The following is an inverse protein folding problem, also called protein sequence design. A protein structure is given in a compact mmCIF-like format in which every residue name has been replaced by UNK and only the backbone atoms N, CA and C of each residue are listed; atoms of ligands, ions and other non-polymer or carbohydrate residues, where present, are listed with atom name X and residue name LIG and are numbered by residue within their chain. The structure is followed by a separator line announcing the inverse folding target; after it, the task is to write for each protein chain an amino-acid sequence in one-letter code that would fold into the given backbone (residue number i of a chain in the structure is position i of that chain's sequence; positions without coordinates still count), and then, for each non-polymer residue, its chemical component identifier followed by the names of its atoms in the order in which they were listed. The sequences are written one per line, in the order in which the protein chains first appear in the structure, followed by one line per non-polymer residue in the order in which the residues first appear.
data_IF_462543455352
#
_entry.id   IF_462543455352
#
_cell.length_a   1.000
_cell.length_b   1.000
_cell.length_c   1.000
_cell.angle_alpha   90.00
_cell.angle_beta   90.00
_cell.angle_gamma   90.00
#
_symmetry.space_group_name_H-M   'P 1'
#
loop_
_entity.id
_entity.type
_entity.pdbx_description
1 polymer ?
#
# COMPACT_ATOMS: atom_id res chain seq x y z
N UNK A 1 11.32 -16.38 -9.01
CA UNK A 1 11.35 -16.08 -11.03
C UNK A 1 12.16 -17.12 -11.56
N UNK A 2 13.24 -17.47 -10.92
CA UNK A 2 13.86 -18.33 -11.43
C UNK A 2 13.53 -19.90 -11.79
N UNK A 3 12.23 -20.53 -10.56
CA UNK A 3 11.76 -21.64 -10.98
C UNK A 3 10.61 -21.37 -11.89
N UNK A 4 10.13 -20.72 -12.39
CA UNK A 4 9.29 -20.42 -13.23
C UNK A 4 10.52 -20.37 -14.68
N UNK A 5 11.21 -20.06 -15.18
CA UNK A 5 12.52 -19.80 -16.06
C UNK A 5 12.43 -21.19 -16.16
N UNK A 6 12.51 -22.18 -15.23
CA UNK A 6 13.67 -23.37 -15.36
C UNK A 6 12.91 -24.57 -14.94
N UNK A 7 12.18 -24.38 -14.36
CA UNK A 7 10.86 -25.47 -14.06
C UNK A 7 11.66 -26.28 -12.64
N UNK A 8 10.61 -26.84 -11.63
CA UNK A 8 10.86 -27.99 -11.34
C UNK A 8 10.33 -29.06 -11.74
N UNK A 9 11.00 -29.96 -12.37
CA UNK A 9 10.96 -31.12 -12.99
C UNK A 9 10.50 -32.32 -11.71
N UNK A 10 11.05 -32.24 -10.69
CA UNK A 10 10.84 -33.24 -9.74
C UNK A 10 9.38 -33.08 -8.86
N UNK A 11 8.81 -31.95 -9.23
CA UNK A 11 7.76 -30.98 -8.50
C UNK A 11 6.83 -31.17 -9.81
N UNK A 12 6.88 -31.35 -11.01
CA UNK A 12 6.27 -32.07 -12.00
C UNK A 12 6.04 -30.22 -12.70
N UNK A 13 6.46 -29.56 -12.23
CA UNK A 13 6.62 -28.10 -12.85
C UNK A 13 7.19 -27.92 -14.20
N UNK A 14 7.01 -27.63 -15.49
CA UNK A 14 7.90 -27.68 -16.47
C UNK A 14 8.42 -26.67 -16.34
N UNK A 15 9.56 -26.24 -17.45
CA UNK A 15 9.89 -24.96 -17.55
C UNK A 15 8.83 -23.85 -18.56
N UNK A 16 8.86 -22.56 -17.88
CA UNK A 16 7.98 -21.91 -18.82
C UNK A 16 8.69 -20.97 -19.84
N UNK A 17 9.66 -21.45 -20.35
CA UNK A 17 10.65 -20.81 -21.48
C UNK A 17 9.98 -20.78 -22.99
N UNK A 18 8.71 -20.66 -23.11
CA UNK A 18 7.71 -20.20 -24.01
C UNK A 18 6.95 -18.86 -23.50
N UNK A 19 6.78 -18.40 -22.07
CA UNK A 19 6.61 -16.86 -21.74
C UNK A 19 7.76 -16.46 -22.02
N UNK A 20 7.45 -14.76 -22.24
CA UNK A 20 8.12 -13.80 -22.29
C UNK A 20 9.16 -13.72 -21.01
N UNK A 21 9.68 -12.69 -20.43
CA UNK A 21 10.39 -12.11 -19.23
C UNK A 21 9.44 -11.68 -18.36
N UNK A 22 8.61 -10.81 -18.84
CA UNK A 22 7.22 -9.88 -18.54
C UNK A 22 6.39 -11.18 -18.08
N UNK A 23 5.62 -11.83 -19.05
CA UNK A 23 4.94 -12.77 -18.65
C UNK A 23 5.28 -13.68 -17.23
N UNK A 24 6.65 -13.80 -17.13
CA UNK A 24 7.03 -14.90 -16.05
C UNK A 24 7.07 -13.95 -14.61
N UNK A 25 7.32 -12.84 -15.02
CA UNK A 25 7.07 -11.59 -13.61
C UNK A 25 5.44 -11.87 -13.49
N UNK A 26 4.90 -11.71 -14.36
CA UNK A 26 2.83 -11.53 -14.20
C UNK A 26 2.73 -12.78 -13.61
N UNK A 27 3.38 -13.77 -13.59
CA UNK A 27 2.79 -15.16 -13.19
C UNK A 27 3.31 -14.79 -11.46
N UNK A 28 4.29 -14.61 -11.19
CA UNK A 28 5.04 -14.26 -10.26
C UNK A 28 4.18 -13.79 -9.22
N UNK A 29 4.08 -12.65 -9.69
CA UNK A 29 3.31 -11.75 -8.96
C UNK A 29 1.57 -11.92 -8.73
N UNK A 30 1.53 -13.20 -9.77
CA UNK A 30 0.03 -13.17 -9.09
C UNK A 30 -0.14 -14.01 -8.21
N UNK A 31 1.03 -15.07 -8.42
CA UNK A 31 1.49 -16.24 -7.29
C UNK A 31 1.44 -15.49 -6.47
N UNK A 32 2.52 -14.29 -6.16
CA UNK A 32 2.25 -13.83 -4.77
C UNK A 32 1.33 -13.30 -4.19
N UNK A 33 0.01 -12.50 -4.64
CA UNK A 33 -1.11 -11.98 -4.26
C UNK A 33 -1.75 -13.24 -3.63
N UNK A 34 -1.94 -14.69 -4.58
CA UNK A 34 -2.68 -15.64 -4.09
C UNK A 34 -2.33 -15.80 -2.56
N UNK A 35 -0.87 -16.12 -2.01
CA UNK A 35 -0.32 -16.39 -1.20
C UNK A 35 -0.11 -15.45 -0.03
N UNK A 36 -0.79 -14.30 -0.64
CA UNK A 36 -0.23 -13.16 0.81
C UNK A 36 -2.25 -12.66 1.07
N UNK A 37 -2.71 -12.49 1.90
CA UNK A 37 -3.77 -11.76 2.24
C UNK A 37 -3.72 -10.17 2.13
N UNK A 38 -4.68 -9.17 1.95
CA UNK A 38 -4.67 -8.05 1.62
C UNK A 38 -4.05 -7.36 3.74
N UNK A 39 -5.00 -8.60 4.53
CA UNK A 39 -4.50 -8.16 5.89
C UNK A 39 -3.10 -8.30 6.18
N UNK A 40 -1.99 -9.24 5.91
CA UNK A 40 -1.19 -9.68 6.20
C UNK A 40 0.18 -8.80 5.50
N UNK A 41 -0.66 -7.80 4.28
CA UNK A 41 -0.05 -7.09 3.48
C UNK A 41 0.28 -5.76 4.29
N UNK A 42 -1.06 -5.16 4.31
CA UNK A 42 -1.16 -3.74 5.92
C UNK A 42 -0.70 -4.11 6.88
N UNK A 43 -0.85 -5.17 7.87
CA UNK A 43 0.09 -5.28 8.88
C UNK A 43 1.37 -4.81 8.55
N UNK A 44 2.09 -5.73 7.25
CA UNK A 44 3.56 -5.45 7.09
C UNK A 44 3.92 -4.31 6.72
N UNK A 45 3.08 -3.47 6.20
CA UNK A 45 3.27 -2.18 5.84
C UNK A 45 3.22 -1.32 6.79
N UNK A 46 1.91 -1.34 8.04
CA UNK A 46 2.41 -0.38 9.27
C UNK A 46 4.05 -1.13 10.47
N UNK A 47 3.83 -1.91 10.66
CA UNK A 47 5.37 -2.31 10.93
C UNK A 47 6.26 -1.48 10.27
N UNK A 48 6.53 -1.70 8.83
CA UNK A 48 7.66 -1.35 8.03
C UNK A 48 7.32 0.32 8.16
N UNK A 49 6.03 0.69 8.31
CA UNK A 49 6.62 2.51 8.41
C UNK A 49 6.62 2.65 10.00
N UNK A 50 6.39 2.33 10.93
CA UNK A 50 7.21 2.15 12.29
C UNK A 50 8.21 1.96 12.72
N UNK A 51 9.16 1.51 12.08
CA UNK A 51 10.44 0.48 12.16
C UNK A 51 11.65 0.58 11.29
N UNK A 52 11.08 0.79 9.93
CA UNK A 52 11.64 0.62 8.84
C UNK A 52 12.45 1.59 7.79
N UNK A 53 11.29 2.28 7.51
CA UNK A 53 11.20 2.99 6.53
C UNK A 53 12.24 4.81 6.95
N UNK A 54 13.02 4.60 8.23
CA UNK A 54 13.43 5.71 8.83
C UNK A 54 15.18 5.42 7.80
N UNK A 55 15.78 4.26 7.97
CA UNK A 55 16.76 3.58 6.80
C UNK A 55 16.15 3.64 5.55
N UNK A 56 15.19 2.51 5.36
CA UNK A 56 15.09 1.99 4.15
C UNK A 56 14.32 2.79 3.09
N UNK A 57 13.56 4.04 3.52
CA UNK A 57 12.83 5.21 2.74
C UNK A 57 11.44 4.30 2.83
N UNK A 58 10.44 5.70 3.04
CA UNK A 58 9.17 5.08 2.73
C UNK A 58 8.49 3.97 1.56
N UNK A 59 9.03 4.19 0.75
CA UNK A 59 8.72 3.15 -0.64
C UNK A 59 9.68 1.97 -0.50
N UNK A 60 10.49 2.01 0.38
CA UNK A 60 11.91 1.07 -0.04
C UNK A 60 12.86 1.42 -0.93
N UNK A 61 13.13 2.07 -1.43
CA UNK A 61 14.05 2.92 -2.24
C UNK A 61 15.74 2.87 -1.55
N UNK A 62 15.58 2.96 -0.59
CA UNK A 62 17.25 2.47 0.53
C UNK A 62 17.42 4.08 0.59
N UNK A 63 16.36 5.15 0.55
CA UNK A 63 16.83 6.69 0.56
C UNK A 63 16.31 7.14 1.85
N UNK A 64 16.08 6.22 3.20
CA UNK A 64 14.86 6.91 4.47
C UNK A 64 16.41 7.97 4.86
N UNK A 65 15.71 8.82 5.95
CA UNK A 65 16.18 9.71 6.40
C UNK A 65 17.68 9.17 6.68
N UNK A 66 17.61 8.47 7.76
CA UNK A 66 19.34 8.16 8.36
C UNK A 66 20.52 7.10 7.57
N UNK A 67 19.38 6.71 6.32
CA UNK A 67 20.41 5.87 5.25
C UNK A 67 22.06 6.35 4.89
N UNK A 68 22.32 7.93 5.17
CA UNK A 68 23.36 8.10 5.24
C UNK A 68 24.10 8.42 6.00
N UNK A 69 23.71 7.97 7.23
CA UNK A 69 24.30 7.53 8.32
C UNK A 69 24.91 6.12 8.76
N UNK A 70 24.29 5.29 7.95
CA UNK A 70 24.62 3.85 8.15
C UNK A 70 26.21 3.53 7.58
N UNK A 71 27.17 2.57 8.04
CA UNK A 71 28.20 2.39 7.51
C UNK A 71 27.98 1.46 6.12
N UNK A 72 26.93 0.94 5.50
CA UNK A 72 26.65 0.40 4.22
C UNK A 72 24.97 0.90 3.88
N UNK A 73 24.78 0.94 2.35
CA UNK A 73 23.20 1.44 2.17
C UNK A 73 22.68 0.58 2.29
N UNK A 74 21.40 0.78 2.95
CA UNK A 74 20.29 -0.41 2.63
C UNK A 74 19.99 -0.60 1.34
N UNK A 75 19.56 -1.69 1.51
CA UNK A 75 19.15 -2.60 0.19
C UNK A 75 17.52 -1.79 -0.25
N UNK A 76 17.59 -1.89 -1.61
CA UNK A 76 16.66 -1.12 -2.57
C UNK A 76 15.85 -2.37 -2.99
N UNK A 77 14.40 -1.77 -2.42
CA UNK A 77 13.24 -3.24 -2.35
C UNK A 77 12.52 -2.82 -3.42
N UNK A 78 12.61 -1.69 -3.96
CA UNK A 78 12.14 -2.04 -5.43
C UNK A 78 13.12 -2.41 -6.82
N UNK A 79 13.89 -2.78 -6.25
CA UNK A 79 15.31 -3.50 -7.26
C UNK A 79 14.53 -5.06 -7.56
N UNK A 80 13.78 -5.30 -8.66
CA UNK A 80 12.99 -6.60 -8.94
C UNK A 80 14.42 -7.54 -9.06
N UNK A 81 15.43 -7.30 -9.71
CA UNK A 81 16.53 -8.31 -9.91
C UNK A 81 17.26 -8.62 -8.48
N UNK A 82 17.76 -7.45 -7.83
CA UNK A 82 18.06 -8.19 -6.59
C UNK A 82 17.20 -9.04 -5.71
N UNK A 83 15.94 -8.24 -5.67
CA UNK A 83 14.94 -9.13 -4.81
C UNK A 83 14.64 -10.47 -5.15
N UNK A 84 14.65 -10.84 -6.60
CA UNK A 84 14.40 -11.94 -6.92
C UNK A 84 15.67 -13.33 -6.21
N UNK A 85 16.90 -12.73 -5.88
CA UNK A 85 17.74 -13.25 -5.28
C UNK A 85 17.95 -13.80 -3.50
N UNK A 86 16.97 -12.95 -3.13
CA UNK A 86 16.27 -12.77 -1.70
C UNK A 86 15.25 -13.81 -1.86
N UNK A 87 15.04 -15.12 -0.94
CA UNK A 87 13.72 -15.79 -0.73
C UNK A 87 12.87 -15.30 0.82
N UNK A 88 11.77 -15.46 0.65
CA UNK A 88 10.97 -15.01 1.91
C UNK A 88 11.12 -15.25 3.33
N UNK A 89 12.32 -16.56 3.62
CA UNK A 89 12.93 -17.11 4.26
C UNK A 89 13.98 -16.29 4.85
N UNK A 90 14.95 -16.12 3.47
CA UNK A 90 15.95 -14.72 3.85
C UNK A 90 15.59 -13.66 4.49
N UNK A 91 14.74 -13.15 3.75
CA UNK A 91 14.09 -11.72 4.54
C UNK A 91 13.74 -11.70 5.80
N UNK A 92 13.08 -12.90 5.97
CA UNK A 92 12.69 -13.23 7.57
C UNK A 92 13.41 -13.04 8.74
N UNK A 93 14.68 -13.78 8.07
CA UNK A 93 15.82 -14.31 8.68
C UNK A 93 16.66 -12.91 9.15
N UNK A 94 16.66 -11.31 7.83
CA UNK A 94 17.45 -10.96 8.47
C UNK A 94 16.55 -9.56 8.94
N UNK A 95 14.94 -9.90 9.06
CA UNK A 95 14.30 -8.97 10.12
C UNK A 95 14.76 -9.58 11.56
N UNK A 96 14.98 -10.88 11.41
CA UNK A 96 14.86 -11.97 12.89
C UNK A 96 16.08 -11.20 13.67
N UNK A 97 17.17 -11.92 12.75
CA UNK A 97 19.23 -11.32 13.57
C UNK A 97 19.59 -9.93 13.49
N UNK A 98 19.20 -9.55 12.38
CA UNK A 98 19.33 -8.11 11.84
C UNK A 98 20.67 -8.28 10.98
N UNK A 99 21.28 -6.98 11.02
CA UNK A 99 22.60 -7.22 9.60
C UNK A 99 23.15 -6.12 10.08
N UNK A 100 24.45 -6.85 10.84
CA UNK A 100 26.01 -6.18 11.65
C UNK A 100 25.78 -5.00 10.69
N UNK A 101 26.66 -3.99 11.17
CA UNK A 101 26.28 -3.59 11.97
C UNK A 101 25.30 -2.57 12.72
N UNK A 102 24.35 -2.15 11.63
CA UNK A 102 23.37 -1.01 11.68
C UNK A 102 22.24 -1.15 11.67
N UNK A 103 21.87 -2.79 11.30
CA UNK A 103 20.60 -3.04 10.96
C UNK A 103 20.13 -3.64 12.23
N UNK A 104 19.20 -3.56 13.55
CA UNK A 104 19.09 -4.31 14.61
C UNK A 104 18.46 -5.55 14.15
N UNK A 105 17.80 -6.38 15.80
CA UNK A 105 17.90 -7.50 15.07
C UNK A 105 15.95 -7.66 16.01
N UNK A 106 14.97 -7.74 15.37
CA UNK A 106 13.55 -7.65 15.70
C UNK A 106 12.89 -8.61 16.28
N UNK A 107 13.62 -9.93 16.41
CA UNK A 107 13.11 -11.18 17.08
C UNK A 107 12.69 -11.11 18.50
N UNK A 108 12.80 -10.39 19.38
CA UNK A 108 12.22 -9.87 20.57
C UNK A 108 11.53 -9.11 20.32
N UNK A 109 10.82 -8.09 19.63
CA UNK A 109 10.22 -7.31 19.26
C UNK A 109 9.12 -7.65 19.07
N UNK A 110 9.09 -8.11 17.69
CA UNK A 110 8.28 -8.44 16.78
C UNK A 110 7.75 -10.42 16.81
N UNK A 111 6.53 -10.38 17.18
CA UNK A 111 6.15 -12.06 16.57
C UNK A 111 6.51 -12.75 15.11
N UNK A 112 6.90 -13.88 15.31
CA UNK A 112 7.12 -14.59 14.29
C UNK A 112 5.90 -14.25 12.92
N UNK A 113 4.65 -14.23 13.38
CA UNK A 113 3.94 -13.64 12.32
C UNK A 113 3.72 -12.10 11.92
N UNK A 114 4.20 -11.18 12.72
CA UNK A 114 4.81 -9.93 12.49
C UNK A 114 6.03 -9.51 11.54
N UNK A 115 6.69 -10.73 11.29
CA UNK A 115 8.35 -10.56 10.95
C UNK A 115 7.48 -11.15 9.66
N UNK A 116 6.80 -12.28 9.31
CA UNK A 116 6.10 -12.65 8.14
C UNK A 116 5.62 -11.41 7.34
N UNK A 117 4.90 -11.22 8.27
CA UNK A 117 4.02 -9.53 7.37
C UNK A 117 4.60 -8.75 6.77
N UNK A 118 6.54 -8.29 7.57
CA UNK A 118 7.15 -7.52 7.23
C UNK A 118 7.96 -8.11 5.55
N UNK A 119 8.10 -9.33 6.34
CA UNK A 119 8.62 -10.20 4.63
C UNK A 119 7.81 -10.35 3.45
N UNK A 120 6.58 -10.21 3.50
CA UNK A 120 5.66 -9.77 2.48
C UNK A 120 5.61 -8.32 2.18
N UNK A 121 5.14 -7.91 2.59
CA UNK A 121 5.26 -6.15 2.42
C UNK A 121 6.57 -5.69 2.03
N UNK A 122 7.90 -6.11 1.91
CA UNK A 122 8.67 -5.78 1.72
C UNK A 122 9.22 -6.47 0.01
N UNK A 123 8.37 -8.25 0.45
CA UNK A 123 8.34 -8.08 -1.14
C UNK A 123 7.38 -7.41 -2.26
N UNK A 124 6.44 -7.32 -1.40
CA UNK A 124 5.09 -5.88 -2.41
C UNK A 124 5.80 -4.99 -2.73
N UNK A 125 6.94 -4.23 -2.71
CA UNK A 125 7.14 -3.27 -3.00
C UNK A 125 8.25 -3.75 -4.03
N UNK A 126 8.69 -4.67 -4.32
CA UNK A 126 9.13 -4.77 -5.87
C UNK A 126 8.36 -4.98 -6.98
N UNK A 127 6.54 -5.04 -6.65
CA UNK A 127 5.95 -4.99 -7.97
C UNK A 127 4.80 -3.79 -8.39
N UNK A 128 4.99 -2.68 -6.78
CA UNK A 128 4.30 -1.97 -6.38
C UNK A 128 4.80 -0.49 -7.06
N UNK A 129 6.20 -0.70 -7.96
CA UNK A 129 6.55 0.26 -9.19
C UNK A 129 6.21 -0.17 -10.65
N UNK A 130 5.36 -1.37 -10.66
CA UNK A 130 4.56 -1.73 -12.21
C UNK A 130 3.30 -2.25 -12.01
N UNK A 131 2.63 -1.84 -11.19
CA UNK A 131 1.11 -1.53 -11.09
C UNK A 131 0.58 -0.29 -11.42
N UNK A 132 1.95 0.10 -12.57
CA UNK A 132 1.01 0.70 -13.42
C UNK A 132 0.76 -0.16 -14.65
N UNK A 133 -0.31 0.28 -15.32
CA UNK A 133 -1.02 -1.13 -16.57
C UNK A 133 -0.69 -0.11 -17.73
N UNK A 134 0.46 -0.36 -18.15
CA UNK A 134 1.04 0.13 -19.22
C UNK A 134 0.09 -0.81 -20.22
N UNK A 135 -0.75 -0.18 -20.87
CA UNK A 135 -1.36 -0.69 -22.33
C UNK A 135 -1.93 0.74 -22.84
N UNK A 136 -0.96 1.12 -23.57
CA UNK A 136 -1.91 1.77 -24.75
C UNK A 136 -0.59 1.64 -26.02
N UNK A 137 -0.60 1.20 -27.08
CA UNK A 137 0.34 1.23 -27.98
C UNK A 137 0.13 2.12 -28.53
N UNK A 138 1.64 3.15 -28.61
CA UNK A 138 2.04 3.98 -29.48
C UNK A 138 1.46 4.37 -30.54
N UNK A 139 0.91 4.88 -31.48
CA UNK A 139 0.94 5.77 -32.59
C UNK A 139 -0.47 7.45 -32.48
N UNK A 140 0.49 8.53 -33.30
CA UNK A 140 1.20 10.02 -33.18
C UNK A 140 0.53 10.73 -33.10
N UNK A 141 1.49 11.77 -32.52
CA UNK A 141 1.33 13.28 -32.35
C UNK A 141 0.59 13.93 -33.31
N UNK A 142 -0.22 15.03 -33.77
CA UNK A 142 0.09 16.04 -34.37
C UNK A 142 -0.02 17.31 -33.53
N UNK A 143 1.60 17.82 -33.91
CA UNK A 143 2.00 19.35 -32.83
C UNK A 143 1.26 20.02 -33.17
N UNK A 144 1.55 20.85 -32.13
CA UNK A 144 1.44 22.54 -32.00
C UNK A 144 0.35 23.41 -31.94
N UNK A 145 -0.10 24.50 -31.39
CA UNK A 145 0.26 25.93 -31.56
C UNK A 145 0.35 26.31 -29.89
N UNK A 146 1.37 27.23 -29.62
CA UNK A 146 1.44 27.51 -28.42
C UNK A 146 0.84 28.69 -28.80
N UNK A 147 -0.14 29.51 -27.25
CA UNK A 147 0.20 30.51 -26.73
C UNK A 147 0.40 31.47 -25.59
N UNK A 148 1.07 31.69 -24.81
CA UNK A 148 0.88 32.22 -23.46
C UNK A 148 -0.30 32.88 -23.52
N UNK A 149 -1.09 33.54 -21.98
CA UNK A 149 -0.83 34.61 -21.38
C UNK A 149 -1.77 34.33 -20.17
N UNK A 150 -1.55 34.74 -18.80
CA UNK A 150 -1.77 34.56 -17.54
C UNK A 150 -3.07 35.54 -17.07
N UNK A 151 -4.32 35.52 -16.73
CA UNK A 151 -5.36 36.31 -16.26
C UNK A 151 -6.41 35.37 -15.14
N UNK A 152 -5.76 35.74 -14.09
CA UNK A 152 -6.99 35.08 -12.99
C UNK A 152 -7.90 36.21 -12.63
N UNK A 153 -9.24 35.07 -12.77
CA UNK A 153 -10.09 35.74 -12.52
C UNK A 153 -10.92 34.56 -11.68
N UNK A 154 -11.28 33.62 -10.52
CA UNK A 154 -12.49 32.69 -10.62
C UNK A 154 -13.90 33.55 -10.52
N UNK A 155 -15.15 33.19 -10.18
CA UNK A 155 -15.26 31.48 -10.27
C UNK A 155 -16.32 30.94 -11.70
N UNK A 156 -16.08 29.81 -12.33
CA UNK A 156 -17.13 28.95 -12.42
C UNK A 156 -16.34 27.93 -13.11
N UNK A 157 -17.44 26.87 -12.93
CA UNK A 157 -17.51 25.32 -13.29
C UNK A 157 -16.58 24.33 -12.57
N UNK A 158 -17.04 23.56 -11.28
CA UNK A 158 -16.47 22.50 -10.67
C UNK A 158 -16.56 21.90 -12.23
N UNK A 159 -15.50 21.21 -12.53
CA UNK A 159 -15.50 19.81 -14.00
C UNK A 159 -15.83 18.65 -13.36
N UNK A 160 -16.81 18.38 -13.52
CA UNK A 160 -17.90 17.05 -12.92
C UNK A 160 -16.84 15.88 -13.65
N UNK A 161 -16.06 15.58 -13.50
CA UNK A 161 -15.61 14.22 -13.92
C UNK A 161 -16.01 13.30 -14.18
N UNK A 162 -16.89 12.85 -13.35
CA UNK A 162 -18.31 12.11 -13.65
C UNK A 162 -18.73 11.86 -11.74
N UNK A 163 -19.71 11.04 -12.52
CA UNK A 163 -20.30 9.69 -10.63
C UNK A 163 -19.51 8.61 -11.32
N UNK A 164 -18.73 8.30 -9.82
CA UNK A 164 -18.08 7.17 -9.78
C UNK A 164 -18.31 6.60 -8.09
N UNK A 165 -17.84 5.30 -8.31
CA UNK A 165 -17.61 4.46 -6.98
C UNK A 165 -16.70 4.39 -6.46
N UNK A 166 -16.28 4.32 -5.46
CA UNK A 166 -15.22 4.38 -4.07
C UNK A 166 -15.54 3.42 -3.40
N UNK A 167 -14.59 2.33 -3.49
CA UNK A 167 -14.50 0.88 -2.59
C UNK A 167 -13.78 0.86 -1.56
N UNK A 168 -13.62 0.30 -0.60
CA UNK A 168 -12.34 0.42 0.64
C UNK A 168 -12.80 -1.07 1.15
N UNK A 169 -12.00 -0.81 2.07
CA UNK A 169 -11.59 -1.89 3.21
C UNK A 169 -11.91 -1.33 4.72
N UNK A 170 -12.50 -1.76 5.70
CA UNK A 170 -12.17 -1.96 7.33
C UNK A 170 -11.42 -2.37 8.03
N UNK A 171 -10.18 -2.71 8.23
CA UNK A 171 -9.08 -4.12 8.61
C UNK A 171 -8.85 -3.49 10.50
N UNK A 172 -9.48 -4.39 10.89
CA UNK A 172 -9.04 -4.67 12.83
C UNK A 172 -7.59 -4.84 13.00
N UNK A 173 -6.49 -4.10 13.13
CA UNK A 173 -5.23 -4.03 13.39
C UNK A 173 -4.84 -5.31 14.61
N UNK A 174 -5.18 -5.22 15.30
CA UNK A 174 -5.11 -5.95 16.04
C UNK A 174 -6.21 -7.16 16.07
N UNK A 175 -6.71 -7.89 15.00
CA UNK A 175 -6.91 -9.24 14.44
C UNK A 175 -8.33 -9.71 15.54
N UNK A 176 -9.08 -8.27 15.57
CA UNK A 176 -10.30 -8.94 16.11
C UNK A 176 -11.75 -8.77 14.80
N UNK A 177 -12.86 -9.52 15.38
CA UNK A 177 -14.19 -9.75 14.05
C UNK A 177 -14.31 -8.01 13.71
N UNK A 178 -14.64 -7.57 12.64
CA UNK A 178 -15.35 -6.34 12.33
C UNK A 178 -16.75 -6.03 13.54
N UNK A 179 -17.61 -5.14 14.04
CA UNK A 179 -18.35 -4.54 14.62
C UNK A 179 -19.46 -5.24 13.18
N UNK A 180 -20.62 -5.26 13.70
CA UNK A 180 -21.82 -5.57 12.98
C UNK A 180 -22.19 -4.15 12.61
N UNK A 181 -22.15 -3.22 13.68
CA UNK A 181 -22.76 -2.01 13.24
C UNK A 181 -21.72 -0.35 12.93
N UNK A 182 -20.53 -1.14 12.59
CA UNK A 182 -19.75 -0.22 12.00
C UNK A 182 -20.31 0.41 10.76
N UNK A 183 -19.94 2.00 10.26
CA UNK A 183 -20.10 2.84 9.23
C UNK A 183 -18.96 3.41 9.00
N UNK A 184 -18.49 3.55 8.10
CA UNK A 184 -17.70 4.48 6.99
C UNK A 184 -18.30 5.48 6.71
N UNK A 185 -17.60 6.58 7.10
CA UNK A 185 -17.51 8.15 6.92
C UNK A 185 -16.62 8.42 5.76
N UNK A 186 -17.28 8.85 4.19
CA UNK A 186 -16.43 9.38 3.40
C UNK A 186 -16.40 10.67 3.29
N UNK A 187 -15.30 11.56 3.41
CA UNK A 187 -15.13 12.92 2.78
C UNK A 187 -14.36 13.30 2.04
N UNK A 188 -15.00 14.55 1.05
CA UNK A 188 -15.02 14.91 0.29
C UNK A 188 -14.07 16.78 0.44
N UNK A 189 -12.59 16.60 0.03
CA UNK A 189 -12.06 18.19 0.41
C UNK A 189 -11.62 18.65 -0.90
N UNK A 190 -12.11 19.99 -1.68
CA UNK A 190 -11.99 20.93 -2.71
C UNK A 190 -10.94 21.72 -1.51
N UNK A 191 -9.44 21.43 -2.17
CA UNK A 191 -8.51 22.52 -1.58
C UNK A 191 -8.21 22.02 -0.18
N UNK A 192 -8.33 22.71 0.59
CA UNK A 192 -8.64 22.30 2.18
C UNK A 192 -10.30 22.81 2.98
N UNK A 193 -11.51 22.95 2.17
CA UNK A 193 -12.51 23.09 2.59
C UNK A 193 -13.36 21.62 2.42
N UNK A 194 -13.90 20.68 3.39
CA UNK A 194 -14.55 20.11 3.34
C UNK A 194 -16.11 20.53 2.41
N UNK A 195 -16.49 19.67 1.16
CA UNK A 195 -17.58 19.66 0.78
C UNK A 195 -18.23 19.11 0.45
N UNK A 196 -18.04 17.58 0.80
CA UNK A 196 -18.47 16.13 0.44
C UNK A 196 -18.72 15.26 1.48
N UNK A 197 -19.92 14.36 1.92
CA UNK A 197 -19.56 13.48 3.21
C UNK A 197 -20.60 12.57 2.61
N UNK A 198 -20.42 11.27 2.82
CA UNK A 198 -21.19 10.41 2.88
C UNK A 198 -21.20 9.06 3.92
N UNK A 199 -22.17 8.48 4.04
CA UNK A 199 -22.46 7.10 5.37
C UNK A 199 -22.16 6.02 4.40
N UNK A 200 -21.73 4.89 4.84
CA UNK A 200 -22.21 3.33 4.15
C UNK A 200 -21.86 2.24 5.21
N UNK A 201 -22.71 1.63 5.74
CA UNK A 201 -22.46 0.53 6.45
C UNK A 201 -21.21 -0.15 5.70
N UNK A 202 -20.65 -1.23 7.03
CA UNK A 202 -19.69 -1.96 6.46
C UNK A 202 -20.20 -3.33 6.48
N UNK A 203 -19.42 -4.16 5.36
CA UNK A 203 -19.68 -5.57 5.26
C UNK A 203 -19.08 -6.17 6.47
N UNK A 204 -19.27 -7.77 6.83
CA UNK A 204 -19.02 -8.52 8.20
C UNK A 204 -17.06 -8.59 7.43
N UNK A 205 -16.80 -8.73 6.28
CA UNK A 205 -15.47 -9.67 5.92
C UNK A 205 -14.93 -7.72 5.54
N UNK A 206 -15.12 -6.64 5.90
CA UNK A 206 -14.83 -5.32 6.10
C UNK A 206 -14.87 -4.40 4.96
N UNK A 207 -15.87 -5.10 4.08
CA UNK A 207 -15.75 -4.44 2.80
C UNK A 207 -16.74 -3.13 3.24
N UNK A 208 -16.85 -2.18 1.89
CA UNK A 208 -17.43 -0.79 2.14
C UNK A 208 -17.37 -0.25 0.56
N UNK A 209 -18.30 0.11 0.32
CA UNK A 209 -18.67 1.11 -1.10
C UNK A 209 -19.37 1.84 -0.84
N UNK A 210 -18.80 3.13 -1.83
CA UNK A 210 -20.12 4.30 -1.80
C UNK A 210 -20.52 4.51 -3.74
N UNK A 211 -21.48 4.28 -3.70
CA UNK A 211 -21.91 4.51 -4.88
C UNK A 211 -22.50 6.23 -5.42
N UNK A 212 -22.46 6.45 -6.48
CA UNK A 212 -22.78 8.14 -6.80
C UNK A 212 -21.51 8.99 -6.40
N UNK A 213 -20.62 8.65 -6.33
CA UNK A 213 -19.58 9.85 -5.77
C UNK A 213 -19.73 10.81 -6.73
N UNK A 214 -19.62 11.88 -6.68
CA UNK A 214 -19.75 13.24 -7.69
C UNK A 214 -18.17 13.43 -7.46
N UNK A 215 -17.19 12.56 -8.92
CA UNK A 215 -15.49 12.82 -9.03
C UNK A 215 -15.32 14.33 -9.54
N UNK A 216 -14.54 15.59 -8.89
CA UNK A 216 -14.42 16.51 -9.02
C UNK A 216 -12.93 16.40 -9.43
N UNK A 217 -12.13 17.01 -10.36
CA UNK A 217 -11.00 16.85 -10.47
C UNK A 217 -9.77 17.43 -9.35
N UNK A 218 -9.10 17.15 -8.60
CA UNK A 218 -8.48 17.30 -7.49
C UNK A 218 -9.05 17.69 -6.49
N UNK A 219 -10.12 16.78 -6.58
CA UNK A 219 -10.66 16.53 -4.99
C UNK A 219 -9.77 15.53 -3.95
N UNK A 220 -9.78 15.67 -2.94
CA UNK A 220 -9.22 14.46 -2.34
C UNK A 220 -10.33 13.98 -1.11
N UNK A 221 -10.50 12.73 -1.07
CA UNK A 221 -11.13 12.10 -0.45
C UNK A 221 -10.09 11.30 1.22
N UNK A 222 -10.93 10.75 1.86
CA UNK A 222 -10.76 10.54 2.73
C UNK A 222 -11.98 9.27 3.60
N UNK A 223 -11.64 7.86 3.61
CA UNK A 223 -12.62 7.49 5.05
C UNK A 223 -12.30 7.36 6.23
N UNK A 224 -13.60 7.54 7.00
CA UNK A 224 -13.11 7.41 8.04
C UNK A 224 -14.04 6.55 8.94
N UNK A 225 -13.92 5.83 9.71
CA UNK A 225 -14.31 5.15 11.34
C UNK A 225 -14.06 5.71 12.62
N UNK A 226 -15.27 5.84 13.45
CA UNK A 226 -15.48 5.84 14.46
C UNK A 226 -15.46 4.59 15.14
N UNK A 227 -14.74 4.32 16.10
CA UNK A 227 -14.37 3.36 17.35
C UNK A 227 -14.63 3.60 18.59
N UNK A 228 -15.49 3.32 19.67
CA UNK A 228 -14.88 3.69 21.24
C UNK A 228 -14.65 5.13 21.25
N UNK A 229 -15.19 5.75 20.76
CA UNK A 229 -14.98 7.46 20.57
C UNK A 229 -13.42 7.83 19.71
N UNK A 230 -12.63 6.96 19.10
CA UNK A 230 -11.72 7.21 18.80
C UNK A 230 -12.13 7.44 17.14
N UNK A 231 -11.45 8.29 16.41
CA UNK A 231 -11.53 8.37 14.73
C UNK A 231 -10.51 7.66 14.20
N UNK A 232 -10.68 7.09 13.23
CA UNK A 232 -9.58 6.59 12.33
C UNK A 232 -10.05 6.29 11.17
N UNK A 233 -8.88 6.70 10.28
CA UNK A 233 -9.19 7.01 9.08
C UNK A 233 -8.07 6.61 7.78
N UNK A 234 -8.74 6.61 6.90
CA UNK A 234 -7.77 5.88 5.73
C UNK A 234 -6.45 7.22 5.25
N UNK A 235 -5.39 6.98 4.62
CA UNK A 235 -4.93 7.51 3.21
C UNK A 235 -5.65 8.84 3.04
N UNK A 236 -5.21 9.89 2.66
CA UNK A 236 -5.78 10.89 1.82
C UNK A 236 -5.81 10.44 0.09
N UNK A 237 -6.60 10.11 -0.70
CA UNK A 237 -6.94 9.68 -1.81
C UNK A 237 -7.15 11.02 -2.80
N UNK A 238 -6.47 11.66 -3.90
CA UNK A 238 -6.78 12.59 -5.21
C UNK A 238 -7.01 12.07 -6.22
N UNK A 239 -8.53 12.30 -6.32
CA UNK A 239 -9.10 11.98 -7.92
C UNK A 239 -8.08 12.46 -8.97
N UNK A 240 -7.53 11.80 -9.61
CA UNK A 240 -6.93 11.75 -10.90
C UNK A 240 -7.94 11.16 -11.91
N UNK A 241 -8.17 12.50 -13.33
CA UNK A 241 -9.24 11.77 -13.98
C UNK A 241 -8.73 10.36 -15.15
N UNK A 242 -7.46 10.03 -14.81
CA UNK A 242 -7.07 8.96 -15.38
C UNK A 242 -7.02 7.84 -15.02
N UNK A 243 -7.67 8.15 -13.83
CA UNK A 243 -7.91 6.64 -12.77
C UNK A 243 -8.82 7.17 -11.57
N UNK A 244 -10.23 6.28 -11.48
CA UNK A 244 -11.43 6.23 -11.15
C UNK A 244 -11.36 5.57 -9.63
N UNK A 245 -10.43 4.24 -9.94
CA UNK A 245 -10.28 3.40 -9.04
C UNK A 245 -9.74 3.16 -7.92
N UNK A 246 -10.30 4.47 -6.75
CA UNK A 246 -10.01 4.16 -5.55
C UNK A 246 -9.93 3.07 -4.22
N UNK A 247 -9.33 2.06 -4.03
CA UNK A 247 -9.56 1.48 -2.88
C UNK A 247 -9.18 2.28 -1.05
N UNK A 248 -9.87 2.75 -0.31
CA UNK A 248 -9.64 3.25 0.83
C UNK A 248 -9.65 2.19 1.97
N UNK A 249 -8.17 2.25 2.50
CA UNK A 249 -8.09 1.03 3.97
C UNK A 249 -8.10 2.05 5.16
N UNK A 250 -8.87 1.90 5.74
CA UNK A 250 -9.32 2.23 6.99
C UNK A 250 -8.76 1.57 8.19
N UNK A 251 -7.78 1.94 9.12
CA UNK A 251 -7.38 0.55 10.17
C UNK A 251 -8.00 1.01 10.97
N UNK A 252 -8.82 0.24 12.15
CA UNK A 252 -9.09 0.00 13.37
C UNK A 252 -8.73 -0.51 14.33
N UNK A 253 -7.95 0.14 15.48
CA UNK A 253 -7.48 -0.18 16.93
C UNK A 253 -8.79 -1.10 17.97
N UNK A 254 -8.41 -1.94 18.52
CA UNK A 254 -9.50 -2.09 19.46
C UNK A 254 -9.25 -1.59 20.67
N UNK A 255 -9.93 -1.33 21.62
CA UNK A 255 -9.40 -0.52 23.12
C UNK A 255 -8.80 -2.04 23.65
N UNK A 256 -7.96 -2.32 24.33
CA UNK A 256 -7.32 -2.96 24.92
C UNK A 256 -7.25 -2.55 26.29
N UNK A 257 -7.44 -3.81 27.44
CA UNK A 257 -7.24 -3.58 29.15
C UNK A 257 -6.03 -3.98 29.41
N UNK A 258 -5.07 -4.80 28.22
CA UNK A 258 -4.07 -5.32 29.04
C UNK A 258 -2.85 -4.35 28.80
N UNK A 259 -2.43 -4.01 30.27
CA UNK A 259 -1.56 -2.75 30.09
C UNK A 259 -0.07 -3.04 29.80
N UNK A 260 0.43 -4.56 29.68
CA UNK A 260 1.65 -5.17 29.54
C UNK A 260 2.62 -4.40 28.56
N UNK A 261 2.06 -3.84 27.61
CA UNK A 261 2.35 -3.42 26.48
C UNK A 261 2.88 -1.95 26.69
N UNK A 262 1.78 -1.07 27.54
CA UNK A 262 2.30 0.22 27.77
C UNK A 262 3.91 0.78 28.47
N UNK A 263 4.30 1.06 27.70
CA UNK A 263 6.13 1.71 28.35
C UNK A 263 5.67 3.51 28.29
N UNK A 264 6.07 3.84 29.29
CA UNK A 264 6.15 5.70 29.29
C UNK A 264 7.57 5.83 29.66
N UNK A 265 8.40 5.76 28.36
CA UNK A 265 9.79 6.45 29.20
C UNK A 265 9.49 8.21 29.51
N UNK A 266 10.32 8.41 30.60
CA UNK A 266 10.08 9.99 30.93
C UNK A 266 11.62 10.31 30.36
N UNK A 267 11.60 11.85 29.13
CA UNK A 267 12.67 12.05 29.14
C UNK A 267 13.34 13.44 30.33
#
# INVERSE_FOLDING_TARGET
YAVVTQGNLERRMPPFSSLTDRQRWDVVAYLYSLSNSPQRLLQGELLYQGNCASCHGEGGDGKGLEAAALSESPTIFTDQELMADHSAEQLFQAISEGIAPDMPAFAEQLSAEERWALSAYIRSLTFASQIAVSDTPETPTPAAIETSETTQASPTAESVVGIGRIDGQVISVSGGDIPADLSVTLYGFDQMQQTYTADTPVEPDGIFAFEDVPMLQGRAFLASVEYDDVAYSSDIAVIDPENSDMVLIVPYYESTSDTSQLSVDRL
#
